data_IF_405099374103
#
_entry.id   IF_405099374103
#
_cell.length_a   1.000
_cell.length_b   1.000
_cell.length_c   1.000
_cell.angle_alpha   90.00
_cell.angle_beta   90.00
_cell.angle_gamma   90.00
#
_symmetry.space_group_name_H-M   'P 1'
#
loop_
_entity.id
_entity.type
_entity.pdbx_description
1 polymer ?
#
# COMPACT_ATOMS: atom_id res chain seq x y z
N UNK A 1 64.78 -16.48 -28.36
CA UNK A 1 65.37 -17.21 -26.71
C UNK A 1 65.15 -15.99 -26.05
N UNK A 2 63.50 -15.27 -25.35
CA UNK A 2 62.82 -15.75 -24.37
C UNK A 2 63.78 -15.98 -23.13
N UNK A 3 63.54 -14.53 -22.29
CA UNK A 3 63.23 -14.76 -21.15
C UNK A 3 63.27 -13.06 -20.58
N UNK A 4 62.02 -12.57 -20.20
CA UNK A 4 61.10 -12.76 -18.70
C UNK A 4 61.23 -12.36 -17.64
N UNK A 5 60.35 -11.02 -17.17
CA UNK A 5 60.02 -10.83 -16.08
C UNK A 5 60.87 -9.69 -14.86
N UNK A 6 60.58 -9.09 -13.89
CA UNK A 6 58.88 -8.98 -13.65
C UNK A 6 58.94 -7.25 -13.60
N UNK A 7 57.62 -6.61 -14.08
CA UNK A 7 56.72 -5.70 -13.82
C UNK A 7 55.94 -6.09 -12.27
N UNK A 8 56.20 -5.79 -11.43
CA UNK A 8 55.32 -5.80 -10.18
C UNK A 8 54.25 -4.94 -10.28
N UNK A 9 53.26 -5.81 -11.02
CA UNK A 9 51.67 -5.85 -10.81
C UNK A 9 51.28 -5.88 -8.98
N UNK A 10 51.63 -4.99 -8.30
CA UNK A 10 50.61 -4.75 -7.32
C UNK A 10 49.38 -4.57 -7.15
N UNK A 11 48.76 -5.72 -7.11
CA UNK A 11 47.35 -5.84 -7.02
C UNK A 11 46.94 -5.56 -5.84
N UNK A 12 46.22 -4.28 -5.75
CA UNK A 12 45.34 -3.59 -4.36
C UNK A 12 43.89 -4.29 -4.86
N UNK A 13 44.15 -5.46 -4.03
CA UNK A 13 43.08 -6.30 -4.06
C UNK A 13 42.41 -5.13 -3.19
N UNK A 14 41.62 -3.88 -3.28
CA UNK A 14 40.01 -3.45 -2.49
C UNK A 14 39.40 -4.48 -1.74
N UNK A 15 39.74 -5.05 -0.39
CA UNK A 15 38.85 -5.72 0.19
C UNK A 15 37.76 -4.84 0.73
N UNK A 16 36.68 -4.11 -0.64
CA UNK A 16 35.31 -3.78 0.23
C UNK A 16 34.84 -4.82 1.17
N UNK A 17 34.96 -3.97 2.53
CA UNK A 17 34.22 -5.24 3.45
C UNK A 17 32.91 -5.97 2.59
N UNK A 18 33.03 -7.00 2.53
CA UNK A 18 32.00 -7.75 2.04
C UNK A 18 30.68 -7.23 2.91
N UNK A 19 29.42 -6.46 2.52
CA UNK A 19 28.46 -6.06 2.61
C UNK A 19 27.98 -7.18 2.82
N UNK A 20 27.88 -7.46 4.61
CA UNK A 20 27.26 -8.55 5.52
C UNK A 20 25.62 -8.85 5.33
N UNK A 21 25.41 -9.60 4.46
CA UNK A 21 23.82 -9.67 4.08
C UNK A 21 24.12 -10.57 5.45
N UNK A 22 22.54 -10.11 5.96
CA UNK A 22 21.71 -10.60 7.11
C UNK A 22 21.94 -12.26 6.81
N UNK A 23 22.53 -13.15 7.55
CA UNK A 23 21.91 -14.54 8.21
C UNK A 23 21.04 -14.95 7.80
N UNK A 24 19.58 -14.48 7.65
CA UNK A 24 18.12 -14.87 7.20
C UNK A 24 17.72 -15.63 8.05
N UNK A 25 18.20 -16.97 8.03
CA UNK A 25 18.17 -18.62 9.06
C UNK A 25 18.12 -17.97 10.67
N UNK A 26 18.85 -17.42 10.70
CA UNK A 26 19.45 -16.80 12.26
C UNK A 26 18.82 -15.57 12.26
N UNK A 27 17.59 -14.45 11.92
CA UNK A 27 17.26 -13.51 12.03
C UNK A 27 15.90 -13.74 11.98
N UNK A 28 15.32 -13.53 13.25
CA UNK A 28 13.84 -13.79 14.03
C UNK A 28 13.51 -12.22 14.23
N UNK A 29 12.32 -11.87 13.87
CA UNK A 29 11.41 -10.44 13.73
C UNK A 29 10.29 -10.88 14.83
N UNK A 30 9.80 -9.91 15.41
CA UNK A 30 8.35 -9.94 15.86
C UNK A 30 8.29 -8.45 15.67
N UNK A 31 6.42 -8.48 15.20
CA UNK A 31 5.84 -7.65 14.37
C UNK A 31 4.32 -7.36 15.67
N UNK A 32 4.30 -5.70 15.88
CA UNK A 32 2.72 -5.34 16.20
C UNK A 32 2.35 -4.59 15.42
N UNK A 33 1.16 -5.20 14.66
CA UNK A 33 0.57 -4.85 13.85
C UNK A 33 -0.16 -3.15 14.24
N UNK A 34 0.65 -2.23 13.09
CA UNK A 34 -0.04 -0.91 13.80
C UNK A 34 0.89 -0.24 14.05
N UNK A 35 2.28 -0.82 14.72
CA UNK A 35 3.15 -0.06 15.54
C UNK A 35 4.56 -0.07 14.86
N UNK A 36 4.61 -1.49 14.42
CA UNK A 36 5.83 -1.66 13.80
C UNK A 36 6.80 -2.91 14.66
N UNK A 37 8.37 -2.79 14.84
CA UNK A 37 8.88 -3.87 15.56
C UNK A 37 9.68 -3.83 16.38
N UNK A 38 10.30 -4.44 17.40
CA UNK A 38 10.73 -3.84 18.47
C UNK A 38 12.29 -2.88 18.38
N UNK A 39 12.61 -2.81 17.13
CA UNK A 39 14.08 -2.20 16.43
C UNK A 39 13.35 -1.27 15.78
N UNK A 40 11.99 -0.77 15.37
CA UNK A 40 11.72 -0.50 14.55
C UNK A 40 10.56 0.48 14.40
N UNK A 41 9.97 1.34 14.98
CA UNK A 41 8.59 1.92 15.22
C UNK A 41 7.99 3.09 14.29
N UNK A 42 6.68 2.84 13.40
CA UNK A 42 5.53 3.91 12.53
C UNK A 42 5.92 4.78 13.62
N UNK A 43 6.20 6.04 12.74
CA UNK A 43 5.83 7.56 12.87
C UNK A 43 7.00 8.01 13.78
N UNK A 44 8.23 7.32 14.06
CA UNK A 44 9.45 7.62 14.87
C UNK A 44 10.77 7.94 13.67
N UNK A 45 11.85 8.59 13.67
CA UNK A 45 12.60 8.57 13.09
C UNK A 45 13.93 7.03 12.77
N UNK A 46 14.16 6.38 11.94
CA UNK A 46 15.00 5.48 11.86
C UNK A 46 16.30 6.13 12.73
N UNK A 47 16.30 4.94 13.86
CA UNK A 47 17.80 4.70 14.37
C UNK A 47 18.95 4.99 13.92
N UNK A 48 19.95 5.82 14.38
CA UNK A 48 21.18 5.89 14.14
C UNK A 48 22.33 5.15 14.21
N UNK A 49 21.82 4.41 14.77
CA UNK A 49 22.49 2.51 15.01
C UNK A 49 21.57 1.77 14.44
N UNK A 50 21.75 0.54 13.72
CA UNK A 50 20.95 -0.43 13.03
C UNK A 50 21.15 -1.76 13.66
N UNK A 51 20.02 -2.36 14.15
CA UNK A 51 20.49 -3.85 14.88
C UNK A 51 21.58 -4.28 14.62
N UNK A 52 21.96 -5.35 15.58
CA UNK A 52 23.12 -6.47 15.09
C UNK A 52 22.61 -7.50 14.81
N UNK A 53 21.48 -7.84 14.53
CA UNK A 53 20.96 -8.75 13.86
C UNK A 53 20.58 -8.60 12.45
N UNK A 54 20.23 -7.36 12.39
CA UNK A 54 20.39 -6.86 10.19
C UNK A 54 21.53 -6.56 10.24
N UNK A 55 21.95 -6.20 10.74
CA UNK A 55 23.22 -4.77 10.40
C UNK A 55 23.04 -4.00 9.28
N UNK A 56 24.12 -3.07 8.70
CA UNK A 56 23.98 -2.26 7.98
C UNK A 56 22.98 -2.52 6.69
N UNK A 57 22.04 -1.73 6.53
CA UNK A 57 20.97 -1.79 5.06
C UNK A 57 21.73 -1.90 4.06
N UNK A 58 21.30 -3.25 2.81
CA UNK A 58 22.32 -3.39 1.85
C UNK A 58 21.66 -2.00 0.93
N UNK A 59 20.77 -1.27 0.92
CA UNK A 59 20.11 -0.29 -0.08
C UNK A 59 19.70 0.70 0.62
N UNK A 60 19.81 2.00 0.43
CA UNK A 60 19.32 2.97 0.67
C UNK A 60 18.82 4.46 -0.63
N UNK A 61 17.31 4.05 -1.15
CA UNK A 61 17.15 4.67 -2.28
C UNK A 61 15.97 6.09 -2.10
N UNK A 62 16.57 6.50 -2.50
CA UNK A 62 15.56 8.14 -1.91
C UNK A 62 14.48 8.42 -3.48
N UNK A 63 13.64 8.20 -3.20
CA UNK A 63 12.59 8.72 -4.44
C UNK A 63 12.57 10.66 -4.03
N UNK A 64 12.69 10.90 -5.72
CA UNK A 64 13.37 12.87 -5.69
C UNK A 64 11.90 12.86 -6.27
N UNK A 65 10.94 13.54 -6.00
CA UNK A 65 9.97 14.35 -6.85
C UNK A 65 9.33 16.27 -6.61
N UNK A 66 8.82 16.59 -5.12
CA UNK A 66 8.32 17.16 -4.42
C UNK A 66 8.65 17.86 -3.40
N UNK A 67 9.98 17.77 -3.08
CA UNK A 67 10.39 18.43 -1.85
C UNK A 67 10.50 17.73 -0.18
N UNK A 68 9.80 17.00 -0.07
CA UNK A 68 9.89 15.44 0.87
C UNK A 68 10.29 14.54 0.28
N UNK A 69 11.57 13.97 0.89
CA UNK A 69 12.03 12.95 0.15
C UNK A 69 11.66 11.69 0.71
N UNK A 70 11.02 10.91 0.14
CA UNK A 70 10.25 9.24 0.38
C UNK A 70 11.54 8.12 0.28
N UNK A 71 11.97 7.57 1.52
CA UNK A 71 13.22 6.93 1.49
C UNK A 71 12.91 5.49 1.80
N UNK A 72 13.66 4.30 0.62
CA UNK A 72 13.33 3.07 1.23
C UNK A 72 15.01 2.65 1.63
N UNK A 73 15.00 1.98 3.10
CA UNK A 73 16.17 1.39 3.51
C UNK A 73 15.76 -0.16 3.19
N UNK A 74 16.59 -1.13 3.31
CA UNK A 74 16.33 -2.40 2.25
C UNK A 74 17.64 -3.01 3.10
N UNK A 75 17.32 -4.10 3.83
CA UNK A 75 18.24 -5.36 4.14
C UNK A 75 17.66 -6.59 3.18
N UNK A 76 17.96 -7.08 2.29
CA UNK A 76 18.31 -8.44 1.61
C UNK A 76 17.68 -8.19 -0.17
N UNK A 77 17.04 -8.90 -0.69
CA UNK A 77 17.09 -9.33 -1.99
C UNK A 77 16.07 -8.65 -3.03
N UNK A 78 16.40 -7.61 -3.77
CA UNK A 78 15.55 -6.68 -4.65
C UNK A 78 15.08 -7.08 -5.94
N UNK A 79 14.13 -7.41 -6.71
CA UNK A 79 14.47 -7.92 -8.11
C UNK A 79 13.12 -7.04 -8.92
N UNK A 80 13.42 -6.07 -9.46
CA UNK A 80 12.39 -5.38 -10.19
C UNK A 80 12.29 -4.35 -9.23
N UNK A 81 12.63 -3.33 -8.16
CA UNK A 81 12.24 -2.59 -7.05
C UNK A 81 11.06 -3.09 -6.06
N UNK A 82 11.02 -4.58 -5.97
CA UNK A 82 10.17 -5.09 -4.89
C UNK A 82 10.88 -6.15 -4.51
N UNK A 83 10.76 -5.67 -2.81
CA UNK A 83 11.73 -6.88 -1.91
C UNK A 83 11.09 -8.58 -2.18
N UNK A 84 11.83 -8.93 -2.50
CA UNK A 84 11.21 -10.94 -2.65
C UNK A 84 12.40 -11.49 -1.46
N UNK A 85 12.76 -11.18 -0.35
CA UNK A 85 13.91 -11.63 0.86
C UNK A 85 14.12 -10.55 1.59
N UNK A 86 13.66 -10.67 2.76
CA UNK A 86 14.78 -9.88 3.96
C UNK A 86 13.26 -8.58 5.06
N UNK A 87 13.54 -7.70 4.92
CA UNK A 87 12.70 -6.38 5.13
C UNK A 87 13.40 -5.37 4.78
N UNK A 88 12.38 -4.32 4.26
CA UNK A 88 12.62 -3.21 4.11
C UNK A 88 11.14 -1.50 4.82
N UNK A 89 12.37 -1.25 4.53
CA UNK A 89 11.42 0.28 5.69
C UNK A 89 11.34 1.20 4.54
N UNK A 90 10.08 1.93 4.59
CA UNK A 90 10.07 3.52 4.08
C UNK A 90 9.84 4.44 4.90
N UNK A 91 10.25 5.60 4.54
CA UNK A 91 10.17 6.83 5.90
C UNK A 91 9.97 8.14 4.83
N UNK A 92 8.91 8.58 5.30
CA UNK A 92 8.90 10.15 4.98
C UNK A 92 9.35 11.44 5.38
N UNK A 93 9.48 12.62 5.12
CA UNK A 93 10.35 14.06 5.60
C UNK A 93 11.56 13.96 4.76
N UNK A 94 12.61 15.11 5.67
CA UNK A 94 13.87 15.89 5.49
C UNK A 94 14.75 15.53 5.47
N UNK A 95 15.29 14.96 5.05
CA UNK A 95 16.92 14.46 5.14
C UNK A 95 16.63 13.43 6.59
N UNK A 96 17.36 13.69 7.66
CA UNK A 96 17.74 13.07 9.20
C UNK A 96 16.53 12.96 9.81
N UNK A 97 15.29 13.99 9.65
CA UNK A 97 13.78 14.37 10.35
C UNK A 97 12.89 13.32 9.74
N UNK A 98 13.25 11.92 8.78
CA UNK A 98 12.58 11.48 8.47
C UNK A 98 11.80 10.20 9.23
N UNK A 99 10.57 9.81 9.04
CA UNK A 99 9.86 9.41 9.97
C UNK A 99 9.60 8.01 9.20
N UNK A 100 9.66 6.77 10.00
CA UNK A 100 9.38 5.36 9.51
C UNK A 100 7.43 5.09 9.39
N UNK A 101 6.91 5.21 7.96
CA UNK A 101 5.61 4.75 7.29
C UNK A 101 5.12 3.80 7.27
N UNK A 102 6.07 3.09 6.74
CA UNK A 102 5.70 1.52 6.43
C UNK A 102 7.13 0.66 6.61
N UNK A 103 7.23 -0.79 7.06
CA UNK A 103 7.44 -1.98 7.47
C UNK A 103 7.22 -2.95 6.41
N UNK A 104 8.12 -3.18 5.14
CA UNK A 104 7.57 -4.86 4.54
C UNK A 104 8.61 -5.64 5.19
N UNK A 105 8.28 -7.33 5.22
CA UNK A 105 8.98 -8.16 5.34
C UNK A 105 8.77 -9.12 4.57
N UNK A 106 9.73 -10.28 3.70
CA UNK A 106 9.22 -10.84 2.87
C UNK A 106 10.46 -12.11 3.18
N UNK A 107 9.35 -13.01 3.34
CA UNK A 107 10.31 -14.92 3.51
C UNK A 107 11.65 -14.94 4.43
N UNK A 108 11.45 -14.44 5.29
CA UNK A 108 12.29 -14.34 6.82
C UNK A 108 11.25 -14.58 7.65
N UNK A 109 12.05 -15.41 9.24
CA UNK A 109 10.99 -15.96 10.16
C UNK A 109 10.92 -14.38 11.05
N UNK A 110 9.52 -14.30 10.70
CA UNK A 110 8.74 -13.15 11.39
C UNK A 110 7.55 -13.72 12.03
N UNK A 111 7.31 -13.08 13.10
CA UNK A 111 6.28 -13.64 13.96
C UNK A 111 5.13 -12.44 14.27
N UNK A 112 3.59 -12.24 14.02
CA UNK A 112 2.70 -11.09 14.50
C UNK A 112 2.36 -11.03 15.61
N UNK A 113 2.44 -10.65 16.85
CA UNK A 113 2.16 -10.11 17.83
C UNK A 113 0.72 -9.92 17.65
N UNK A 114 -0.20 -9.97 18.83
CA UNK A 114 -2.03 -10.09 18.65
C UNK A 114 -2.40 -11.29 18.08
N UNK A 115 -1.97 -11.45 16.41
CA UNK A 115 -2.44 -12.38 15.92
C UNK A 115 -2.20 -14.03 15.28
N UNK A 116 -1.04 -14.03 16.39
CA UNK A 116 -0.43 -15.62 16.88
C UNK A 116 0.43 -15.92 15.17
N UNK A 117 0.47 -15.11 14.41
CA UNK A 117 1.27 -16.04 12.74
C UNK A 117 2.49 -15.66 12.78
N UNK A 118 3.02 -16.70 11.95
CA UNK A 118 4.57 -16.70 11.48
C UNK A 118 4.50 -16.46 10.15
N UNK A 119 5.55 -16.03 9.62
CA UNK A 119 5.77 -16.32 8.02
C UNK A 119 6.50 -17.95 7.57
N UNK A 120 5.85 -18.65 6.70
CA UNK A 120 6.08 -19.73 6.52
C UNK A 120 4.99 -21.03 7.13
N UNK A 121 3.51 -20.54 8.45
CA UNK A 121 2.47 -21.45 8.50
C UNK A 121 1.87 -20.98 7.03
N UNK A 122 0.54 -21.99 7.40
CA UNK A 122 -0.54 -22.36 6.57
C UNK A 122 -1.05 -20.89 6.27
N UNK A 123 -1.62 -20.96 5.34
CA UNK A 123 -2.32 -19.99 5.05
C UNK A 123 -3.85 -19.52 5.65
N UNK A 124 -4.62 -20.77 5.60
CA UNK A 124 -5.53 -21.46 6.69
C UNK A 124 -5.44 -20.68 7.95
N UNK A 125 -4.36 -20.63 8.93
CA UNK A 125 -4.12 -20.02 9.96
C UNK A 125 -4.38 -18.51 10.16
N UNK A 126 -4.59 -17.31 9.18
CA UNK A 126 -5.05 -16.10 9.02
C UNK A 126 -6.32 -15.89 9.32
N UNK A 127 -6.60 -14.90 10.44
CA UNK A 127 -8.03 -14.73 10.94
C UNK A 127 -8.92 -14.94 9.81
N UNK A 128 -10.17 -15.22 10.23
CA UNK A 128 -10.88 -15.14 9.41
C UNK A 128 -11.71 -13.75 9.16
N UNK A 129 -11.13 -12.75 10.49
CA UNK A 129 -11.79 -11.76 10.21
C UNK A 129 -11.02 -10.68 9.33
N UNK A 130 -9.93 -10.83 8.74
CA UNK A 130 -9.27 -10.33 7.35
C UNK A 130 -9.89 -10.19 6.33
N UNK A 131 -9.86 -8.96 5.57
CA UNK A 131 -10.03 -8.66 4.05
C UNK A 131 -9.60 -9.90 3.34
N UNK A 132 -10.03 -10.91 2.62
CA UNK A 132 -8.76 -11.30 1.66
C UNK A 132 -9.00 -10.68 -0.03
N UNK A 133 -8.15 -9.91 -0.39
CA UNK A 133 -7.62 -9.43 -1.55
C UNK A 133 -7.15 -10.56 -2.71
N UNK A 134 -7.49 -10.67 -3.98
CA UNK A 134 -6.53 -11.69 -4.54
C UNK A 134 -6.32 -10.90 -5.68
N UNK A 135 -4.74 -11.41 -5.98
CA UNK A 135 -4.78 -10.39 -7.10
C UNK A 135 -3.30 -11.36 -8.17
N UNK A 136 -3.05 -11.66 -9.16
CA UNK A 136 -2.13 -12.17 -10.13
C UNK A 136 -2.39 -13.46 -9.47
N UNK A 137 -2.62 -14.46 -8.77
CA UNK A 137 -2.63 -15.52 -8.37
C UNK A 137 -2.07 -15.61 -6.60
N UNK A 138 -1.29 -14.15 -5.85
CA UNK A 138 -1.56 -14.47 -4.69
C UNK A 138 -2.54 -13.94 -4.12
N UNK A 139 -2.60 -13.96 -2.87
CA UNK A 139 -3.61 -13.69 -1.80
C UNK A 139 -3.22 -12.83 -0.72
N UNK A 140 -3.94 -11.80 -0.40
CA UNK A 140 -3.39 -10.89 0.29
C UNK A 140 -4.50 -10.57 1.38
N UNK A 141 -4.51 -10.84 2.63
CA UNK A 141 -5.11 -10.29 3.90
C UNK A 141 -5.02 -9.65 4.18
N UNK A 142 -6.33 -8.46 4.85
CA UNK A 142 -5.85 -6.97 5.28
C UNK A 142 -6.20 -7.30 6.97
N UNK A 143 -5.45 -6.56 7.76
CA UNK A 143 -6.29 -6.55 8.75
C UNK A 143 -5.63 -4.92 9.42
N UNK A 144 -6.26 -4.23 10.16
CA UNK A 144 -6.06 -2.66 10.71
C UNK A 144 -4.14 -2.65 11.31
N UNK A 145 -3.62 -1.96 10.25
CA UNK A 145 -2.24 -1.70 10.47
C UNK A 145 -1.25 -3.00 10.15
N UNK A 146 -2.06 -3.66 9.60
CA UNK A 146 -1.23 -5.01 8.92
C UNK A 146 -1.59 -5.76 7.30
N UNK A 147 -0.81 -5.70 6.57
CA UNK A 147 -0.85 -6.73 5.47
C UNK A 147 -0.51 -7.71 5.20
N UNK A 148 -1.12 -8.96 5.43
CA UNK A 148 -0.68 -10.40 5.20
C UNK A 148 -0.63 -10.70 3.72
N UNK A 149 0.73 -11.31 3.18
CA UNK A 149 0.77 -11.65 2.03
C UNK A 149 1.24 -13.19 1.97
N UNK A 150 -0.07 -14.34 1.15
CA UNK A 150 0.09 -15.68 0.98
C UNK A 150 0.31 -16.31 -0.46
N UNK A 151 1.33 -17.26 -0.63
CA UNK A 151 1.33 -17.70 -2.07
C UNK A 151 1.75 -19.14 -1.93
N UNK A 152 1.31 -20.01 -2.58
CA UNK A 152 1.30 -21.61 -2.57
C UNK A 152 0.75 -22.29 -1.20
N UNK A 153 -0.28 -21.73 -0.83
CA UNK A 153 -0.55 -22.09 0.61
C UNK A 153 0.03 -21.59 2.24
N UNK A 154 0.96 -20.82 1.99
CA UNK A 154 1.63 -20.22 2.73
C UNK A 154 1.98 -19.00 2.65
N UNK A 155 1.99 -18.61 3.88
CA UNK A 155 2.38 -16.81 4.54
C UNK A 155 3.86 -16.71 4.06
N UNK A 156 4.09 -15.21 3.56
CA UNK A 156 5.53 -15.17 2.53
C UNK A 156 6.04 -13.90 2.56
N UNK A 157 4.71 -13.12 3.08
CA UNK A 157 5.82 -11.87 3.81
C UNK A 157 4.11 -11.19 4.34
N UNK A 158 4.22 -10.36 5.30
CA UNK A 158 3.71 -9.41 5.95
C UNK A 158 4.29 -7.47 5.81
N UNK A 159 3.44 -6.25 5.66
CA UNK A 159 3.49 -5.51 5.56
C UNK A 159 2.87 -4.91 6.77
N UNK A 160 3.91 -3.90 7.79
CA UNK A 160 3.56 -3.17 9.04
C UNK A 160 2.65 -1.38 8.28
N UNK A 161 1.76 -0.82 8.58
CA UNK A 161 1.59 -0.18 8.28
C UNK A 161 0.85 0.99 9.73
N UNK A 162 0.59 2.26 9.97
CA UNK A 162 -0.20 2.79 10.94
C UNK A 162 -2.08 2.53 10.78
N UNK A 163 -2.31 2.13 11.96
CA UNK A 163 -4.16 2.30 11.66
C UNK A 163 -4.98 3.04 10.64
N UNK A 164 -4.06 4.23 11.21
CA UNK A 164 -4.70 5.24 10.41
C UNK A 164 -4.41 5.41 9.18
N UNK A 165 -2.97 5.39 8.51
CA UNK A 165 -3.01 5.18 7.46
C UNK A 165 -3.12 3.96 5.89
N UNK A 166 -3.91 3.22 6.85
CA UNK A 166 -4.73 2.15 5.86
C UNK A 166 -6.53 2.12 6.66
N UNK A 167 -6.67 2.78 7.25
CA UNK A 167 -7.99 3.25 7.85
C UNK A 167 -9.19 3.57 6.44
N UNK A 168 -9.15 3.79 5.98
CA UNK A 168 -9.67 4.47 4.73
C UNK A 168 -9.83 2.57 4.22
N UNK A 169 -9.32 1.99 4.10
CA UNK A 169 -9.16 0.47 3.33
C UNK A 169 -10.26 -0.61 3.92
N UNK A 170 -10.90 -0.22 5.26
CA UNK A 170 -11.67 -1.00 6.15
C UNK A 170 -12.54 -0.26 6.70
N UNK A 171 -13.24 1.19 5.71
CA UNK A 171 -14.40 2.09 6.14
C UNK A 171 -15.66 1.34 4.92
N UNK A 172 -16.56 1.36 5.69
CA UNK A 172 -18.07 0.59 4.97
C UNK A 172 -18.01 2.25 4.21
N UNK A 173 -17.73 1.92 3.07
CA UNK A 173 -18.10 3.32 1.77
C UNK A 173 -19.45 3.04 1.42
N UNK A 174 -20.54 4.32 2.29
CA UNK A 174 -21.81 4.43 1.24
C UNK A 174 -21.98 5.33 0.64
N UNK A 175 -22.17 4.53 -1.05
CA UNK A 175 -21.69 5.61 -1.93
C UNK A 175 -23.48 6.59 -2.21
N UNK A 176 -23.26 7.59 -2.11
CA UNK A 176 -24.54 8.62 -2.84
C UNK A 176 -23.97 9.37 -3.82
N UNK A 177 -25.33 8.51 -5.04
CA UNK A 177 -24.76 9.63 -6.22
C UNK A 177 -24.92 11.00 -6.12
N UNK A 178 -23.66 11.91 -6.35
CA UNK A 178 -24.33 13.48 -6.22
C UNK A 178 -23.79 14.03 -4.85
N UNK A 179 -23.12 13.47 -3.77
CA UNK A 179 -23.38 13.68 -2.15
C UNK A 179 -22.22 12.99 -1.65
N UNK A 180 -21.85 11.73 -1.57
CA UNK A 180 -21.15 11.30 -0.39
C UNK A 180 -21.00 10.24 -0.39
N UNK A 181 -19.31 9.26 -0.33
CA UNK A 181 -18.79 8.66 -0.14
C UNK A 181 -18.31 8.31 1.50
N UNK A 182 -18.99 7.39 2.02
CA UNK A 182 -18.61 7.01 3.59
C UNK A 182 -18.59 8.41 4.36
N UNK A 183 -17.27 8.96 4.98
CA UNK A 183 -17.28 10.04 6.05
C UNK A 183 -17.36 10.99 4.97
N UNK A 184 -16.93 10.98 3.79
CA UNK A 184 -16.38 12.44 2.81
C UNK A 184 -17.70 12.35 1.84
N UNK A 185 -18.10 14.40 2.16
CA UNK A 185 -19.42 14.45 1.17
C UNK A 185 -18.83 15.44 0.54
N UNK A 186 -19.56 15.56 -0.94
CA UNK A 186 -19.38 16.90 -1.92
C UNK A 186 -19.66 18.22 -0.83
N UNK A 187 -19.09 19.15 -1.79
CA UNK A 187 -19.35 20.37 -1.17
C UNK A 187 -18.95 20.73 0.30
N UNK A 188 -18.26 19.81 0.92
CA UNK A 188 -17.51 20.09 2.46
C UNK A 188 -16.06 20.78 2.26
N UNK A 189 -15.90 21.68 3.07
CA UNK A 189 -13.78 21.72 3.32
C UNK A 189 -13.27 20.56 3.85
N UNK A 190 -12.11 20.50 3.75
CA UNK A 190 -11.13 19.66 4.26
C UNK A 190 -10.95 19.72 5.52
N UNK A 191 -11.81 19.29 6.61
CA UNK A 191 -11.37 19.61 7.90
C UNK A 191 -10.35 18.36 8.71
N UNK A 192 -9.39 18.60 9.40
CA UNK A 192 -9.00 17.33 10.69
C UNK A 192 -9.75 16.33 10.66
N UNK A 193 -10.69 16.92 11.00
CA UNK A 193 -11.74 15.56 11.46
C UNK A 193 -11.46 14.62 10.33
N UNK A 194 -11.86 14.84 8.81
CA UNK A 194 -11.78 14.04 7.52
C UNK A 194 -10.37 12.98 7.83
N UNK A 195 -8.92 13.51 8.56
CA UNK A 195 -8.12 12.82 8.54
C UNK A 195 -8.17 11.48 9.79
N UNK A 196 -9.09 11.90 10.48
CA UNK A 196 -8.88 11.31 11.76
C UNK A 196 -10.56 10.24 11.41
N UNK A 197 -11.21 10.30 10.89
CA UNK A 197 -12.29 9.29 10.38
C UNK A 197 -11.31 8.40 9.17
N UNK A 198 -10.59 8.81 8.16
CA UNK A 198 -9.72 7.75 7.28
C UNK A 198 -8.70 7.65 7.28
N UNK A 199 -7.97 8.58 7.75
CA UNK A 199 -6.07 8.39 7.99
C UNK A 199 -5.64 9.78 6.96
N UNK A 200 -4.31 9.93 6.80
CA UNK A 200 -3.72 10.39 6.31
C UNK A 200 -3.22 10.37 4.73
N UNK A 201 -3.57 11.09 4.05
CA UNK A 201 -2.95 10.34 2.58
C UNK A 201 -1.62 10.20 2.12
N UNK A 202 -1.57 9.35 0.74
CA UNK A 202 0.35 9.15 0.76
C UNK A 202 0.55 10.35 0.07
N UNK A 203 -0.49 11.02 -0.72
CA UNK A 203 0.24 12.14 -1.83
C UNK A 203 -0.90 12.95 -1.19
N UNK A 204 -0.65 14.41 -1.46
CA UNK A 204 -1.06 15.70 -1.17
C UNK A 204 -0.28 16.88 -1.62
N UNK A 205 -1.52 17.21 -2.99
CA UNK A 205 -1.46 18.92 -3.79
C UNK A 205 -2.24 19.54 -3.40
N UNK A 206 -2.39 21.02 -4.05
CA UNK A 206 -3.39 21.85 -3.61
C UNK A 206 -4.82 21.32 -4.20
N UNK A 207 -5.21 20.39 -5.36
CA UNK A 207 -5.87 19.75 -5.91
C UNK A 207 -6.43 18.58 -5.70
N UNK A 208 -5.74 17.87 -4.92
CA UNK A 208 -5.78 16.19 -4.80
C UNK A 208 -5.28 15.62 -3.35
N UNK A 209 -6.13 14.85 -3.16
CA UNK A 209 -5.56 13.90 -1.71
C UNK A 209 -5.41 12.82 -2.58
N UNK A 210 -4.54 11.62 -2.43
CA UNK A 210 -4.49 10.20 -2.65
C UNK A 210 -4.31 9.33 -2.03
N UNK A 211 -4.95 8.07 -0.73
CA UNK A 211 -4.68 7.14 -0.58
C UNK A 211 -4.10 6.12 -1.17
N UNK A 212 -3.09 5.38 -1.46
CA UNK A 212 -3.19 4.11 -2.51
C UNK A 212 -2.09 3.51 -1.84
N UNK A 213 -3.14 1.97 -1.98
CA UNK A 213 -2.23 0.48 -0.80
C UNK A 213 -1.57 0.24 -2.04
N UNK A 214 0.06 0.01 -1.36
CA UNK A 214 1.17 -0.10 -1.87
C UNK A 214 1.03 -1.59 -2.52
N UNK A 215 -0.02 -2.49 -1.61
CA UNK A 215 0.17 -3.59 -2.17
C UNK A 215 -0.82 -4.40 -3.17
N UNK A 216 -1.96 -3.27 -3.36
CA UNK A 216 -3.18 -4.00 -4.22
C UNK A 216 -3.48 -2.52 -5.08
N UNK A 217 -4.46 -2.94 -6.12
CA UNK A 217 -5.29 -1.60 -6.49
C UNK A 217 -5.95 -0.52 -6.04
N UNK A 218 -6.09 -0.63 -4.76
CA UNK A 218 -7.18 0.02 -3.95
C UNK A 218 -6.70 0.81 -3.64
N UNK A 219 -7.62 1.86 -4.59
CA UNK A 219 -6.99 3.61 -3.99
C UNK A 219 -8.40 4.37 -3.65
N UNK A 220 -8.03 5.47 -2.66
CA UNK A 220 -9.46 6.14 -2.45
C UNK A 220 -8.50 7.51 -2.96
N UNK A 221 -9.28 8.51 -4.01
CA UNK A 221 -8.63 9.65 -4.26
C UNK A 221 -9.75 10.96 -4.20
N UNK A 222 -9.50 11.70 -3.75
CA UNK A 222 -10.62 12.83 -3.03
C UNK A 222 -10.00 13.81 -3.69
N UNK A 223 -10.72 14.88 -4.68
CA UNK A 223 -10.50 15.92 -5.10
C UNK A 223 -10.90 17.04 -4.52
N UNK A 224 -10.35 18.26 -4.65
CA UNK A 224 -11.01 19.92 -4.38
C UNK A 224 -11.09 21.26 -4.98
N UNK A 225 -11.88 21.77 -4.85
CA UNK A 225 -11.82 22.96 -5.29
C UNK A 225 -10.47 23.79 -4.50
N UNK A 226 -9.21 24.06 -5.62
CA UNK A 226 -8.04 24.79 -4.93
C UNK A 226 -8.24 25.82 -4.16
N UNK A 227 -9.42 26.70 -4.79
CA UNK A 227 -9.90 28.06 -4.03
C UNK A 227 -10.77 28.18 -2.94
N UNK A 228 -11.45 27.10 -2.71
CA UNK A 228 -12.80 27.52 -1.97
C UNK A 228 -12.59 26.04 -0.76
N UNK A 229 -11.57 25.03 -1.25
CA UNK A 229 -10.85 23.62 -0.97
C UNK A 229 -11.87 23.32 -0.61
N UNK A 230 -13.25 22.60 -1.04
CA UNK A 230 -14.39 22.01 -1.07
C UNK A 230 -14.03 20.94 -1.82
N UNK A 231 -14.73 19.93 -1.45
CA UNK A 231 -14.65 18.48 -2.07
C UNK A 231 -15.06 18.34 -3.38
N UNK A 232 -14.88 18.19 -4.39
CA UNK A 232 -15.73 18.35 -5.61
C UNK A 232 -15.85 16.63 -6.83
N UNK A 233 -15.14 15.49 -5.74
CA UNK A 233 -15.06 14.66 -6.37
C UNK A 233 -14.84 13.69 -5.24
N UNK A 234 -15.16 12.14 -5.46
CA UNK A 234 -14.28 11.29 -4.34
C UNK A 234 -14.77 10.23 -5.58
N UNK A 235 -13.05 9.74 -5.77
CA UNK A 235 -13.32 8.25 -6.14
C UNK A 235 -12.60 7.19 -5.67
N UNK A 236 -13.14 6.08 -5.61
CA UNK A 236 -12.66 4.99 -4.97
C UNK A 236 -12.46 3.33 -5.87
N UNK A 237 -11.58 2.88 -5.84
CA UNK A 237 -11.16 1.60 -6.73
C UNK A 237 -10.89 0.44 -5.75
N UNK A 238 -11.41 -0.68 -5.79
CA UNK A 238 -11.16 -1.65 -4.86
C UNK A 238 -11.76 -1.77 -3.73
N UNK A 239 -12.45 -0.30 -2.85
CA UNK A 239 -13.02 -0.64 -2.26
C UNK A 239 -14.39 -1.51 -1.67
N UNK A 240 -14.83 -1.72 -0.51
CA UNK A 240 -16.29 -2.57 -0.18
C UNK A 240 -16.89 -1.28 -0.35
N UNK A 241 -17.12 -0.92 -1.56
CA UNK A 241 -18.36 0.43 -1.54
C UNK A 241 -19.32 -0.37 -1.53
N UNK A 242 -20.85 0.69 -1.41
CA UNK A 242 -22.40 -0.09 -1.47
C UNK A 242 -22.62 1.15 -1.88
N UNK A 243 -23.85 1.01 -2.47
CA UNK A 243 -24.81 2.26 -3.13
C UNK A 243 -26.06 1.80 -2.03
N UNK A 244 -27.33 3.08 -2.29
CA UNK A 244 -28.34 2.62 -1.30
C UNK A 244 -28.69 1.33 -2.17
N UNK A 245 -28.90 1.31 -3.59
CA UNK A 245 -29.46 0.21 -4.07
C UNK A 245 -28.57 -1.42 -4.01
N UNK A 246 -28.03 -1.34 -2.71
CA UNK A 246 -26.75 -2.52 -2.90
C UNK A 246 -26.30 -3.07 -3.79
N UNK A 247 -25.62 -2.20 -4.93
CA UNK A 247 -24.43 -1.97 -5.65
C UNK A 247 -23.22 -2.54 -5.56
N UNK A 248 -22.58 -3.51 -5.60
CA UNK A 248 -20.91 -3.52 -4.98
C UNK A 248 -20.19 -4.04 -5.77
N UNK A 249 -18.78 -3.51 -5.48
CA UNK A 249 -17.77 -4.31 -6.35
C UNK A 249 -17.89 -5.50 -6.85
N UNK A 250 -17.41 -6.16 -7.80
CA UNK A 250 -17.60 -7.31 -8.23
C UNK A 250 -19.08 -7.82 -8.91
N UNK A 251 -20.01 -6.82 -8.98
CA UNK A 251 -21.45 -7.27 -9.29
C UNK A 251 -21.03 -7.04 -11.12
N UNK A 252 -21.85 -8.34 -11.65
CA UNK A 252 -22.06 -7.71 -13.32
C UNK A 252 -22.32 -6.72 -13.69
N UNK A 253 -22.15 -6.39 -14.91
CA UNK A 253 -22.93 -4.96 -15.68
C UNK A 253 -24.45 -5.19 -15.15
N UNK A 254 -25.00 -6.37 -15.80
CA UNK A 254 -26.55 -6.46 -15.43
C UNK A 254 -26.97 -6.44 -14.46
N UNK A 255 -26.53 -7.14 -12.96
CA UNK A 255 -26.88 -7.05 -11.72
C UNK A 255 -26.46 -5.72 -11.38
N UNK A 256 -25.87 -5.23 -11.87
CA UNK A 256 -25.84 -3.50 -11.40
C UNK A 256 -26.73 -2.41 -12.28
N UNK A 257 -27.32 -2.89 -13.25
CA UNK A 257 -28.52 -2.23 -14.50
C UNK A 257 -29.92 -2.98 -13.59
N UNK A 258 -30.03 -4.34 -13.17
CA UNK A 258 -30.88 -4.47 -12.38
C UNK A 258 -31.32 -3.72 -11.27
N UNK A 259 -30.20 -2.86 -10.32
CA UNK A 259 -30.51 -2.09 -9.16
C UNK A 259 -30.52 -0.94 -9.16
N UNK A 260 -30.26 -0.12 -10.86
CA UNK A 260 -30.06 1.29 -11.42
C UNK A 260 -30.51 1.30 -13.05
N UNK A 261 -31.84 0.98 -13.25
CA UNK A 261 -32.18 0.70 -14.95
C UNK A 261 -32.02 2.26 -15.37
N UNK A 262 -31.45 3.19 -14.95
CA UNK A 262 -32.03 4.24 -15.44
C UNK A 262 -30.12 4.66 -15.57
N UNK A 263 -28.98 3.67 -15.49
CA UNK A 263 -27.70 3.87 -16.16
C UNK A 263 -27.39 3.98 -17.48
N UNK A 264 -26.96 4.99 -17.93
CA UNK A 264 -26.38 5.02 -19.24
C UNK A 264 -25.12 4.55 -19.33
N UNK A 265 -24.90 3.63 -20.00
CA UNK A 265 -23.78 2.89 -20.77
C UNK A 265 -22.82 4.56 -21.55
N UNK A 266 -21.85 4.17 -21.43
CA UNK A 266 -20.80 5.22 -22.08
C UNK A 266 -19.44 4.22 -22.57
N UNK A 267 -18.78 4.46 -23.35
CA UNK A 267 -17.54 3.70 -24.05
C UNK A 267 -16.39 3.87 -22.85
N UNK A 268 -15.72 3.35 -22.30
CA UNK A 268 -14.82 3.49 -21.74
C UNK A 268 -13.39 3.67 -22.63
N UNK A 269 -12.04 3.83 -21.49
CA UNK A 269 -11.19 4.02 -22.53
C UNK A 269 -10.00 3.35 -22.83
N UNK A 270 -10.71 1.81 -22.50
CA UNK A 270 -9.79 0.34 -22.50
C UNK A 270 -10.44 -0.44 -23.27
N UNK A 271 -10.54 -1.42 -23.85
CA UNK A 271 -11.34 -2.15 -24.98
C UNK A 271 -12.12 -2.98 -24.28
N UNK A 272 -12.06 -3.25 -22.91
CA UNK A 272 -12.94 -3.97 -22.26
C UNK A 272 -13.50 -3.04 -20.73
N UNK A 273 -13.26 -1.80 -21.40
CA UNK A 273 -13.63 -1.11 -20.10
C UNK A 273 -14.75 -0.34 -20.36
N UNK A 274 -16.14 -0.49 -19.65
CA UNK A 274 -17.35 -0.04 -19.49
C UNK A 274 -17.57 0.88 -18.77
N UNK A 275 -17.89 2.41 -18.81
CA UNK A 275 -18.99 3.18 -18.02
C UNK A 275 -20.54 3.26 -17.80
N UNK A 276 -21.17 3.12 -16.82
CA UNK A 276 -22.12 3.17 -16.73
C UNK A 276 -22.66 4.65 -16.09
N UNK A 277 -23.32 5.31 -16.16
CA UNK A 277 -23.23 6.85 -15.67
C UNK A 277 -24.86 7.12 -15.37
N UNK A 278 -24.69 7.58 -13.75
CA UNK A 278 -25.99 7.89 -12.95
C UNK A 278 -25.72 9.74 -12.40
N UNK A 279 -26.73 10.29 -12.54
CA UNK A 279 -26.77 11.80 -11.75
C UNK A 279 -25.63 11.61 -10.72
N UNK A 280 -24.63 12.24 -10.85
CA UNK A 280 -23.61 12.54 -10.07
C UNK A 280 -22.80 11.14 -9.33
N UNK A 281 -22.79 9.86 -10.17
CA UNK A 281 -22.25 8.79 -10.47
C UNK A 281 -21.91 8.21 -11.40
N UNK A 282 -20.36 7.82 -11.67
CA UNK A 282 -20.00 7.04 -12.74
C UNK A 282 -19.47 5.98 -11.91
N UNK A 283 -19.69 4.88 -12.43
CA UNK A 283 -19.52 3.48 -12.35
C UNK A 283 -18.31 2.58 -13.03
N UNK A 284 -17.64 2.09 -13.34
CA UNK A 284 -16.41 1.94 -14.09
C UNK A 284 -16.36 0.13 -13.75
N UNK A 285 -16.55 -0.73 -14.94
CA UNK A 285 -16.64 -1.80 -15.12
C UNK A 285 -15.06 -2.57 -15.98
N UNK A 286 -14.72 -3.48 -15.73
CA UNK A 286 -13.51 -3.75 -16.20
C UNK A 286 -13.68 -5.32 -16.59
N UNK A 287 -13.56 -6.18 -18.02
CA UNK A 287 -13.78 -7.32 -18.20
C UNK A 287 -14.96 -7.74 -17.23
N UNK A 288 -16.35 -7.05 -17.81
CA UNK A 288 -17.99 -6.34 -17.10
C UNK A 288 -18.11 -7.00 -15.71
N UNK A 289 -16.96 -6.50 -14.82
CA UNK A 289 -17.53 -6.59 -13.29
C UNK A 289 -16.74 -5.35 -12.96
N UNK A 290 -17.76 -4.71 -11.87
CA UNK A 290 -17.94 -3.34 -11.09
C UNK A 290 -16.14 -3.27 -10.51
N UNK A 291 -15.66 -2.25 -10.74
CA UNK A 291 -14.04 -2.25 -10.21
C UNK A 291 -14.24 -0.87 -8.91
N UNK A 292 -14.88 0.06 -9.77
CA UNK A 292 -14.86 1.46 -8.81
C UNK A 292 -16.08 2.18 -9.38
N UNK A 293 -15.85 3.12 -8.69
CA UNK A 293 -16.98 4.34 -8.55
C UNK A 293 -16.48 5.34 -8.47
N UNK A 294 -16.95 6.57 -8.96
CA UNK A 294 -16.57 8.19 -8.87
C UNK A 294 -17.68 8.38 -8.67
N UNK A 295 -17.85 9.71 -7.44
CA UNK A 295 -18.74 10.58 -7.38
C UNK A 295 -18.29 12.12 -7.60
N UNK A 296 -18.92 12.52 -8.50
CA UNK A 296 -18.90 14.24 -8.40
C UNK A 296 -20.17 14.76 -8.35
N UNK A 297 -19.98 16.14 -8.25
CA UNK A 297 -21.33 17.10 -8.52
C UNK A 297 -21.96 17.11 -9.24
N UNK A 298 -23.24 17.23 -9.76
CA UNK A 298 -24.08 17.04 -10.91
C UNK A 298 -25.23 17.89 -10.65
#
# INVERSE_FOLDING_TARGET
MSQRFATALILLGLSLPALSIPDWSKVRLSVSAGEGTPDFHLGEPVPESWPKSLGRPDLIFPFHGTGEGLKRITWGVIKKGQLQQGMAILTVGSGEDSNIIDIEIKRIRAGVDGENLFLGLPEERVSKRSELVQKDGKHEYLLPGLTIEAAEGKLIGLRVHSPASTRWRFKRWRVRPGKAAGPVKLGQKVEKSLFQAIGEPHEKSREEMLWQASDSQQSLMIRFDPITGEVTRIRGVGLPWRTPNGATLGDTMKKFLEKHPDAKETPGRGIDDTILKLPGLRANFTKGKLESFDIYDF
#
